data_IF_407590744053
#
_entry.id   IF_407590744053
#
_cell.length_a   1.000
_cell.length_b   1.000
_cell.length_c   1.000
_cell.angle_alpha   90.00
_cell.angle_beta   90.00
_cell.angle_gamma   90.00
#
_symmetry.space_group_name_H-M   'P 1'
#
loop_
_entity.id
_entity.type
_entity.pdbx_description
1 polymer ?
#
# COMPACT_ATOMS: atom_id res chain seq x y z
N UNK A 1 -11.70 -3.15 -12.82
CA UNK A 1 -12.07 -2.56 -13.48
C UNK A 1 -13.08 -2.41 -14.37
N UNK A 2 -13.18 -3.59 -14.95
CA UNK A 2 -14.30 -4.31 -16.05
C UNK A 2 -15.48 -2.91 -16.48
N UNK A 3 -16.54 -3.84 -15.74
CA UNK A 3 -17.80 -2.47 -15.50
C UNK A 3 -17.82 -1.54 -15.42
N UNK A 4 -16.79 -0.68 -14.41
CA UNK A 4 -16.55 0.42 -13.63
C UNK A 4 -16.12 1.50 -15.15
N UNK A 5 -15.90 1.62 -16.05
CA UNK A 5 -15.82 2.58 -17.45
C UNK A 5 -16.97 2.78 -17.84
N UNK A 6 -17.31 1.59 -18.17
CA UNK A 6 -18.79 1.90 -18.92
C UNK A 6 -20.21 2.83 -18.10
N UNK A 7 -20.11 2.06 -16.50
CA UNK A 7 -20.80 3.07 -15.66
C UNK A 7 -20.75 4.32 -15.40
N UNK A 8 -19.06 4.61 -15.33
CA UNK A 8 -19.17 6.04 -15.00
C UNK A 8 -19.46 6.93 -16.37
N UNK A 9 -18.77 6.11 -17.26
CA UNK A 9 -19.48 6.89 -18.80
C UNK A 9 -20.99 6.97 -18.72
N UNK A 10 -21.81 6.03 -18.50
CA UNK A 10 -23.40 5.97 -18.33
C UNK A 10 -23.93 7.33 -17.30
N UNK A 11 -23.50 7.21 -15.98
CA UNK A 11 -23.46 8.14 -15.27
C UNK A 11 -22.97 9.69 -15.40
N UNK A 12 -22.06 9.74 -16.45
CA UNK A 12 -21.69 11.48 -16.69
C UNK A 12 -22.62 11.99 -18.08
N UNK A 13 -23.17 10.87 -18.69
CA UNK A 13 -23.93 11.01 -20.04
C UNK A 13 -25.40 11.14 -19.61
N UNK A 14 -25.66 10.98 -18.14
CA UNK A 14 -27.01 11.41 -17.82
C UNK A 14 -27.13 12.39 -16.97
N UNK A 15 -25.95 13.11 -16.63
CA UNK A 15 -25.44 14.58 -15.88
C UNK A 15 -25.25 14.32 -14.38
N UNK A 16 -24.98 13.06 -14.30
CA UNK A 16 -24.86 13.00 -12.96
C UNK A 16 -23.25 13.41 -12.12
N UNK A 17 -22.92 13.77 -11.12
CA UNK A 17 -21.93 14.05 -10.58
C UNK A 17 -21.03 12.66 -10.34
N UNK A 18 -20.06 12.57 -10.28
CA UNK A 18 -18.90 11.19 -10.72
C UNK A 18 -17.82 11.43 -9.97
N UNK A 19 -17.63 11.20 -8.74
CA UNK A 19 -16.35 10.63 -7.75
C UNK A 19 -15.84 9.55 -8.70
N UNK A 20 -14.56 9.14 -9.64
CA UNK A 20 -13.71 7.92 -9.68
C UNK A 20 -12.53 7.95 -9.41
N UNK A 21 -12.02 7.09 -8.11
CA UNK A 21 -10.74 6.99 -7.52
C UNK A 21 -10.37 5.68 -7.83
N UNK A 22 -8.76 5.78 -8.02
CA UNK A 22 -7.88 4.31 -8.22
C UNK A 22 -6.39 4.88 -8.27
N UNK A 23 -5.82 3.68 -9.16
CA UNK A 23 -4.56 4.21 -9.09
C UNK A 23 -4.35 4.98 -10.58
N UNK A 24 -3.35 5.37 -10.35
CA UNK A 24 -2.48 6.34 -11.73
C UNK A 24 -2.80 6.04 -12.64
N UNK A 25 -2.60 4.26 -13.11
CA UNK A 25 -2.86 3.43 -14.53
C UNK A 25 -4.24 3.53 -15.09
N UNK A 26 -5.08 3.35 -13.70
CA UNK A 26 -6.47 3.37 -13.94
C UNK A 26 -7.29 5.21 -14.23
N UNK A 27 -6.96 5.90 -13.73
CA UNK A 27 -7.68 7.20 -13.53
C UNK A 27 -7.27 7.54 -14.95
N UNK A 28 -5.89 7.32 -15.88
CA UNK A 28 -5.38 7.74 -17.26
C UNK A 28 -6.22 6.67 -18.33
N UNK A 29 -6.35 5.46 -17.82
CA UNK A 29 -6.85 4.88 -18.49
C UNK A 29 -8.74 4.81 -18.41
N UNK A 30 -9.03 5.12 -17.78
CA UNK A 30 -10.47 6.18 -17.73
C UNK A 30 -10.79 6.93 -18.46
N UNK A 31 -9.56 8.03 -19.01
CA UNK A 31 -9.58 9.39 -19.56
C UNK A 31 -9.81 8.98 -20.71
N UNK A 32 -8.70 8.13 -20.88
CA UNK A 32 -8.53 7.17 -22.26
C UNK A 32 -10.01 6.69 -22.71
N UNK A 33 -10.65 5.84 -21.99
CA UNK A 33 -11.29 5.27 -22.53
C UNK A 33 -12.95 6.65 -22.82
N UNK A 34 -12.85 7.47 -21.79
CA UNK A 34 -14.03 8.90 -22.27
C UNK A 34 -13.96 9.37 -23.75
N UNK A 35 -12.62 9.15 -24.33
CA UNK A 35 -11.85 10.24 -25.19
C UNK A 35 -12.56 11.64 -25.09
N UNK A 36 -13.44 12.13 -24.53
CA UNK A 36 -13.45 13.83 -24.01
C UNK A 36 -13.30 14.07 -22.33
N UNK A 37 -13.30 15.16 -22.44
CA UNK A 37 -13.40 15.89 -20.57
C UNK A 37 -14.79 15.91 -19.98
N UNK A 38 -14.97 15.68 -18.72
CA UNK A 38 -16.58 15.93 -18.50
C UNK A 38 -16.41 16.68 -16.83
N UNK A 39 -17.41 17.58 -16.80
CA UNK A 39 -17.26 19.23 -16.19
C UNK A 39 -17.60 18.10 -14.85
N UNK A 40 -18.78 17.54 -14.83
CA UNK A 40 -19.05 16.68 -13.79
C UNK A 40 -18.45 15.20 -13.57
N UNK A 41 -17.39 15.39 -13.61
CA UNK A 41 -15.78 14.20 -13.76
C UNK A 41 -15.07 14.76 -12.34
N UNK A 42 -15.13 14.28 -11.54
CA UNK A 42 -13.99 14.10 -10.61
C UNK A 42 -13.17 13.31 -9.99
N UNK A 43 -11.74 13.29 -10.51
CA UNK A 43 -10.50 12.03 -10.68
C UNK A 43 -9.95 12.00 -9.07
N UNK A 44 -9.69 10.94 -8.39
CA UNK A 44 -8.47 11.20 -7.30
C UNK A 44 -7.89 9.64 -7.46
N UNK A 45 -6.64 9.91 -7.57
CA UNK A 45 -5.52 9.26 -7.03
C UNK A 45 -4.93 9.09 -6.38
N UNK A 46 -3.69 8.04 -6.00
CA UNK A 46 -3.19 8.50 -4.60
C UNK A 46 -1.39 7.80 -5.74
N UNK A 47 -0.49 8.29 -4.59
CA UNK A 47 0.87 7.85 -4.79
C UNK A 47 1.12 6.23 -4.47
N UNK A 48 1.07 5.86 -5.89
CA UNK A 48 1.23 4.15 -6.20
C UNK A 48 2.67 3.62 -6.02
N UNK A 49 3.09 2.67 -4.71
CA UNK A 49 4.12 1.69 -4.83
C UNK A 49 4.23 1.04 -5.85
N UNK A 50 3.16 0.33 -6.19
CA UNK A 50 2.86 -0.86 -7.09
C UNK A 50 1.91 -2.20 -7.15
N UNK A 51 1.70 -2.46 -7.90
CA UNK A 51 0.51 -3.69 -8.10
C UNK A 51 0.98 -4.75 -7.73
N UNK A 52 0.76 -6.03 -6.59
CA UNK A 52 1.59 -7.29 -6.42
C UNK A 52 1.02 -8.12 -7.67
N UNK A 53 1.33 -9.27 -7.42
CA UNK A 53 1.45 -10.25 -8.58
C UNK A 53 -0.12 -11.04 -7.75
N UNK A 54 -1.18 -10.65 -8.38
CA UNK A 54 -2.76 -11.91 -7.72
C UNK A 54 -2.43 -13.03 -7.44
N UNK A 55 -1.91 -13.92 -8.36
CA UNK A 55 -1.20 -15.55 -8.14
C UNK A 55 -0.51 -15.68 -6.95
N UNK A 56 0.16 -14.73 -6.49
CA UNK A 56 1.44 -14.84 -5.48
C UNK A 56 0.34 -14.46 -4.18
N UNK A 57 -0.19 -13.66 -4.03
CA UNK A 57 -1.08 -13.13 -3.46
C UNK A 57 -1.96 -14.46 -3.17
N UNK A 58 -2.70 -14.84 -3.88
CA UNK A 58 -3.84 -16.27 -3.72
C UNK A 58 -2.92 -17.39 -2.88
N UNK A 59 -1.47 -17.56 -3.37
CA UNK A 59 -0.94 -18.73 -2.76
C UNK A 59 -0.89 -18.84 -1.51
N UNK A 60 0.14 -17.08 -1.07
CA UNK A 60 0.56 -16.45 0.19
C UNK A 60 -1.04 -16.72 0.91
N UNK A 61 -1.75 -16.53 0.64
CA UNK A 61 -3.41 -16.73 1.62
C UNK A 61 -3.48 -17.59 1.78
N UNK A 62 -3.87 -18.97 0.91
CA UNK A 62 -4.06 -20.39 1.02
C UNK A 62 -2.88 -20.98 1.77
N UNK A 63 -1.62 -20.73 2.07
CA UNK A 63 -0.87 -21.58 2.62
C UNK A 63 -1.20 -20.81 4.33
N UNK A 64 -1.21 -19.43 4.32
CA UNK A 64 -1.52 -18.66 5.45
C UNK A 64 -2.66 -19.27 6.40
N UNK A 65 -4.00 -19.33 5.44
CA UNK A 65 -5.36 -19.54 6.22
C UNK A 65 -5.10 -21.13 6.76
N UNK A 66 -4.24 -22.35 5.73
CA UNK A 66 -4.32 -23.86 5.72
C UNK A 66 -3.07 -23.92 7.48
N UNK A 67 -2.33 -22.56 8.01
CA UNK A 67 -1.37 -22.72 8.58
C UNK A 67 -1.80 -22.29 10.12
N UNK A 68 -3.29 -21.44 9.97
CA UNK A 68 -3.95 -20.64 11.06
C UNK A 68 -4.38 -22.05 11.26
N UNK A 69 -5.03 -22.26 10.78
CA UNK A 69 -6.47 -23.76 10.92
C UNK A 69 -5.27 -24.76 11.63
N UNK A 70 -4.08 -25.14 10.89
CA UNK A 70 -3.46 -26.05 11.87
C UNK A 70 -3.06 -25.53 13.62
N UNK A 71 -2.62 -24.39 13.57
CA UNK A 71 -2.26 -23.68 14.66
C UNK A 71 -3.38 -24.02 15.63
N UNK A 72 -4.80 -23.88 15.40
CA UNK A 72 -5.87 -23.57 16.37
C UNK A 72 -6.48 -25.24 16.32
N UNK A 73 -6.06 -26.05 16.04
CA UNK A 73 -6.67 -27.43 16.11
C UNK A 73 -6.44 -27.59 17.38
N UNK A 74 -5.80 -27.34 18.50
CA UNK A 74 -6.16 -27.34 19.82
C UNK A 74 -6.80 -26.56 20.16
N UNK A 75 -7.52 -25.74 20.10
CA UNK A 75 -8.89 -24.97 20.96
C UNK A 75 -10.14 -25.57 20.66
N UNK A 76 -10.52 -25.45 22.12
CA UNK A 76 -11.93 -25.80 22.27
C UNK A 76 -13.27 -25.90 21.13
N UNK A 77 -12.88 -24.62 20.53
CA UNK A 77 -13.12 -24.52 19.16
C UNK A 77 -12.32 -24.35 17.46
N UNK A 78 -12.19 -25.34 17.46
CA UNK A 78 -10.99 -25.18 16.14
C UNK A 78 -11.89 -24.68 14.88
N UNK A 79 -10.45 -23.24 13.91
CA UNK A 79 -10.83 -23.17 12.77
C UNK A 79 -10.64 -24.25 12.14
N UNK A 80 -11.19 -25.10 11.32
CA UNK A 80 -10.85 -26.33 10.19
C UNK A 80 -10.55 -25.54 9.12
N UNK A 81 -10.07 -26.30 8.67
CA UNK A 81 -9.17 -25.46 7.13
C UNK A 81 -10.27 -25.65 6.26
N UNK A 82 -11.07 -26.45 6.19
CA UNK A 82 -12.63 -26.54 5.20
C UNK A 82 -13.60 -25.50 4.98
N UNK A 83 -13.85 -25.41 6.50
CA UNK A 83 -14.74 -24.00 6.85
C UNK A 83 -14.36 -22.91 7.38
N UNK A 84 -13.42 -22.72 7.32
CA UNK A 84 -12.69 -21.43 7.18
C UNK A 84 -12.93 -20.20 6.21
N UNK A 85 -13.41 -19.03 7.06
CA UNK A 85 -14.18 -18.10 5.64
C UNK A 85 -12.93 -16.93 6.67
N UNK A 86 -12.44 -16.09 5.57
CA UNK A 86 -11.99 -14.88 5.41
C UNK A 86 -12.66 -13.70 5.07
N UNK A 87 -12.92 -13.23 6.27
CA UNK A 87 -13.62 -12.08 6.89
C UNK A 87 -12.99 -10.63 6.55
N UNK A 88 -12.29 -10.41 6.79
CA UNK A 88 -11.41 -9.62 6.71
C UNK A 88 -9.72 -9.45 6.74
N UNK A 89 -9.47 -8.32 5.31
CA UNK A 89 -8.08 -8.47 5.56
C UNK A 89 -7.77 -7.17 5.51
N UNK A 90 -6.44 -6.21 6.42
CA UNK A 90 -6.19 -4.91 6.23
C UNK A 90 -4.93 -4.54 6.39
N UNK A 91 -4.80 -4.45 4.97
CA UNK A 91 -2.80 -4.38 4.44
C UNK A 91 -2.43 -3.55 5.28
N UNK A 92 -2.90 -2.38 6.09
CA UNK A 92 -2.55 -1.37 6.58
C UNK A 92 -3.54 -1.35 8.13
N UNK A 93 -3.63 -2.03 9.13
CA UNK A 93 -4.01 -1.97 10.28
C UNK A 93 -3.37 -1.13 11.34
N UNK A 94 -3.88 0.16 11.81
CA UNK A 94 -2.96 1.12 12.60
C UNK A 94 -3.34 0.10 13.83
N UNK A 95 -3.17 -0.26 14.56
CA UNK A 95 -3.10 -0.89 15.99
C UNK A 95 -2.02 -0.23 16.32
N UNK A 96 -1.17 -0.79 16.07
CA UNK A 96 -0.14 -0.16 16.67
C UNK A 96 0.87 1.28 16.13
N UNK A 97 0.14 1.96 15.61
CA UNK A 97 -0.09 3.62 15.27
C UNK A 97 0.41 3.49 13.57
N UNK A 98 0.18 4.85 13.01
CA UNK A 98 0.15 4.56 11.59
C UNK A 98 1.65 3.95 11.08
N UNK A 99 2.96 5.00 11.47
CA UNK A 99 3.98 4.44 11.32
C UNK A 99 4.38 2.97 11.36
N UNK A 100 4.02 2.58 12.18
CA UNK A 100 4.32 0.80 12.77
C UNK A 100 3.33 -0.13 12.28
N UNK A 101 2.00 0.33 11.05
CA UNK A 101 1.20 -0.31 10.63
C UNK A 101 1.41 -2.03 10.50
N UNK A 102 0.29 -2.41 10.73
CA UNK A 102 -0.17 -4.26 10.88
C UNK A 102 -0.43 -5.00 9.32
N UNK A 103 -0.07 -6.05 9.05
CA UNK A 103 -1.35 -6.69 8.41
C UNK A 103 -2.04 -7.50 9.15
N UNK A 104 -3.67 -7.72 8.95
CA UNK A 104 -4.23 -8.11 9.54
C UNK A 104 -5.30 -9.46 9.14
N UNK A 105 -5.21 -10.29 9.05
CA UNK A 105 -6.28 -11.33 8.63
C UNK A 105 -7.28 -12.10 9.95
N UNK A 106 -8.60 -11.52 9.45
CA UNK A 106 -9.16 -12.56 10.11
C UNK A 106 -10.16 -13.22 9.53
N UNK A 107 -9.92 -14.37 10.40
CA UNK A 107 -10.65 -15.71 9.95
C UNK A 107 -11.75 -15.85 10.95
N UNK A 108 -12.93 -16.99 10.55
CA UNK A 108 -13.94 -17.22 11.25
C UNK A 108 -14.60 -18.82 10.72
N UNK A 109 -14.82 -19.49 11.63
CA UNK A 109 -16.22 -20.42 11.57
C UNK A 109 -17.33 -20.32 12.16
N UNK A 110 -18.43 -21.17 11.34
CA UNK A 110 -19.57 -21.40 12.40
C UNK A 110 -19.59 -22.87 13.12
N UNK A 111 -19.91 -23.03 14.02
CA UNK A 111 -20.03 -24.39 14.60
C UNK A 111 -21.08 -24.56 14.47
N UNK A 112 -21.36 -25.99 14.95
CA UNK A 112 -22.67 -26.77 14.83
C UNK A 112 -24.09 -26.37 15.80
N UNK A 113 -23.66 -25.19 16.55
CA UNK A 113 -24.59 -24.88 17.20
C UNK A 113 -24.97 -23.26 16.95
N UNK A 114 -24.34 -22.65 15.63
CA UNK A 114 -24.72 -21.89 14.83
C UNK A 114 -24.04 -20.62 15.52
N UNK A 115 -22.94 -21.10 16.83
CA UNK A 115 -22.15 -19.81 17.17
C UNK A 115 -20.96 -19.61 16.22
N UNK A 116 -19.94 -18.29 16.29
CA UNK A 116 -19.66 -17.79 15.23
C UNK A 116 -17.53 -17.99 16.34
N UNK A 117 -16.95 -18.45 15.40
CA UNK A 117 -15.74 -18.32 16.27
C UNK A 117 -14.42 -17.78 15.22
N UNK A 118 -14.05 -17.18 16.04
CA UNK A 118 -12.48 -15.60 14.77
C UNK A 118 -11.42 -16.01 15.18
N UNK A 119 -10.47 -15.98 14.71
CA UNK A 119 -9.30 -15.90 14.72
C UNK A 119 -9.10 -14.61 14.10
N UNK A 120 -7.75 -13.89 14.80
CA UNK A 120 -7.24 -12.18 14.13
C UNK A 120 -5.52 -12.73 14.62
N UNK A 121 -5.19 -13.22 12.82
CA UNK A 121 -3.70 -12.89 12.65
C UNK A 121 -3.38 -11.31 12.68
N UNK A 122 -2.63 -10.56 13.15
CA UNK A 122 -2.02 -9.41 13.25
C UNK A 122 -0.49 -9.53 13.54
N UNK A 123 0.09 -9.26 12.42
CA UNK A 123 1.80 -9.09 12.46
C UNK A 123 2.54 -7.68 11.32
N UNK A 124 2.94 -7.14 12.59
CA UNK A 124 3.88 -5.93 11.92
C UNK A 124 4.09 -6.50 10.11
N UNK A 125 4.22 -4.85 9.89
CA UNK A 125 4.70 -4.92 7.89
C UNK A 125 6.38 -5.84 7.64
N UNK A 126 6.90 -5.31 9.00
CA UNK A 126 8.42 -6.52 8.73
C UNK A 126 8.36 -7.87 9.13
N UNK A 127 7.12 -8.41 9.73
CA UNK A 127 7.03 -9.80 10.13
C UNK A 127 6.33 -10.69 9.27
N UNK A 128 5.43 -9.62 8.48
CA UNK A 128 4.58 -10.48 7.51
C UNK A 128 4.81 -10.76 6.28
N UNK A 129 5.21 -12.12 5.76
CA UNK A 129 6.00 -12.69 5.07
C UNK A 129 5.70 -11.76 3.33
N UNK A 130 4.25 -11.43 3.26
CA UNK A 130 3.35 -10.69 1.89
C UNK A 130 4.21 -9.49 2.04
N UNK A 131 3.59 -8.96 3.01
CA UNK A 131 4.38 -7.54 3.04
C UNK A 131 5.90 -7.29 2.68
N UNK A 132 6.54 -7.76 3.08
CA UNK A 132 7.90 -7.74 3.09
C UNK A 132 8.48 -8.24 1.23
N UNK A 133 7.49 -9.21 0.92
CA UNK A 133 7.88 -8.90 -0.72
C UNK A 133 7.29 -8.40 -1.31
N UNK A 134 6.41 -7.67 -0.92
CA UNK A 134 5.59 -6.53 -1.07
C UNK A 134 6.80 -5.32 -1.47
N UNK A 135 7.23 -5.01 -0.46
CA UNK A 135 8.18 -3.89 0.27
C UNK A 135 9.49 -4.39 -0.61
N UNK A 136 9.37 -5.51 -0.68
CA UNK A 136 11.11 -5.67 -1.68
C UNK A 136 10.21 -5.78 -3.23
N UNK A 137 9.58 -5.06 -3.79
CA UNK A 137 9.08 -5.01 -5.21
C UNK A 137 9.08 -6.33 -5.62
N UNK A 138 9.15 -7.62 -4.75
CA UNK A 138 9.74 -9.00 -5.64
C UNK A 138 8.49 -9.37 -6.65
N UNK A 139 7.26 -8.92 -6.55
CA UNK A 139 6.20 -9.86 -7.23
C UNK A 139 5.73 -8.33 -7.52
N UNK A 140 5.89 -7.20 -8.34
CA UNK A 140 5.19 -6.35 -8.56
C UNK A 140 4.70 -7.02 -10.17
N UNK A 141 3.32 -6.27 -10.59
CA UNK A 141 3.37 -6.03 -12.24
C UNK A 141 4.84 -5.68 -12.82
N UNK A 142 5.46 -6.28 -14.09
CA UNK A 142 6.08 -5.90 -14.66
C UNK A 142 6.02 -4.06 -15.17
N UNK A 143 4.89 -3.88 -15.55
CA UNK A 143 4.78 -2.59 -15.85
C UNK A 143 4.82 -1.49 -14.57
N UNK A 144 4.83 -2.01 -13.26
CA UNK A 144 4.98 -1.12 -12.55
C UNK A 144 6.63 -0.87 -12.17
N UNK A 145 7.16 -1.29 -13.04
CA UNK A 145 8.80 -1.11 -12.68
C UNK A 145 9.18 -0.76 -13.94
N UNK A 146 7.90 -0.02 -14.66
CA UNK A 146 8.54 1.15 -15.95
C UNK A 146 6.68 2.04 -15.97
N UNK A 147 6.60 2.46 -14.75
CA UNK A 147 5.31 2.94 -15.12
C UNK A 147 5.17 4.13 -15.43
N UNK A 148 4.38 4.61 -16.82
CA UNK A 148 4.07 5.72 -17.42
C UNK A 148 3.75 6.72 -16.60
N UNK A 149 3.44 7.04 -15.77
CA UNK A 149 2.24 7.55 -14.58
C UNK A 149 2.97 8.05 -13.28
N UNK A 150 4.06 8.08 -13.02
CA UNK A 150 5.29 9.08 -12.44
C UNK A 150 4.86 10.24 -12.47
N UNK A 151 5.39 11.32 -11.72
CA UNK A 151 5.27 12.35 -11.90
C UNK A 151 3.54 13.30 -12.21
N UNK A 152 3.15 12.68 -11.52
CA UNK A 152 1.40 12.94 -11.04
C UNK A 152 1.04 13.04 -13.11
N UNK A 153 1.47 12.31 -14.03
CA UNK A 153 1.10 12.26 -15.42
C UNK A 153 -0.12 11.46 -15.44
N UNK A 154 -1.03 10.67 -14.51
CA UNK A 154 -2.36 10.52 -14.57
C UNK A 154 -3.12 11.15 -15.18
N UNK A 155 -3.38 12.34 -14.97
CA UNK A 155 -4.10 13.56 -15.20
C UNK A 155 -5.52 13.23 -14.13
N UNK A 156 -5.67 12.78 -12.90
CA UNK A 156 -6.53 13.10 -11.62
C UNK A 156 -6.60 14.52 -11.29
N UNK A 157 -7.52 14.84 -10.75
CA UNK A 157 -8.17 16.33 -10.26
C UNK A 157 -7.30 16.93 -9.37
N UNK A 158 -7.19 15.53 -8.27
CA UNK A 158 -6.60 15.04 -6.98
C UNK A 158 -5.42 14.01 -6.81
N UNK A 159 -4.24 14.38 -5.74
CA UNK A 159 -3.34 12.82 -5.50
C UNK A 159 -3.43 12.77 -4.15
N UNK A 160 -3.68 11.45 -3.60
CA UNK A 160 -3.74 11.25 -1.85
C UNK A 160 -2.47 10.82 -2.02
N UNK A 161 -2.22 10.58 -0.77
CA UNK A 161 -0.95 9.51 -0.04
C UNK A 161 -0.45 9.99 1.11
N UNK A 162 -0.20 9.33 2.28
CA UNK A 162 0.14 9.60 3.35
C UNK A 162 1.75 10.33 3.67
N UNK A 163 1.75 11.72 4.41
CA UNK A 163 2.77 12.52 4.47
C UNK A 163 3.86 11.88 5.06
N UNK A 164 4.46 10.96 4.80
CA UNK A 164 5.62 10.55 5.08
C UNK A 164 6.32 11.78 5.65
N UNK A 165 7.19 11.61 6.79
CA UNK A 165 8.29 12.60 7.07
C UNK A 165 7.54 14.18 7.99
N UNK A 166 6.38 13.97 8.23
CA UNK A 166 5.51 15.20 8.27
C UNK A 166 6.14 15.47 9.60
N UNK A 167 6.74 14.93 10.43
CA UNK A 167 7.18 15.28 12.18
C UNK A 167 8.78 15.34 11.70
N UNK A 168 9.40 16.19 10.63
CA UNK A 168 10.68 16.67 10.28
C UNK A 168 10.40 18.21 10.37
N UNK A 169 8.92 18.49 9.94
CA UNK A 169 8.54 19.95 9.21
C UNK A 169 7.89 20.17 10.41
N UNK A 170 6.65 19.42 10.70
CA UNK A 170 5.26 19.97 11.88
C UNK A 170 5.00 18.58 12.95
N UNK A 171 5.96 18.68 13.60
CA UNK A 171 6.25 17.39 14.49
C UNK A 171 4.81 17.69 15.53
N UNK A 172 4.41 18.94 15.75
CA UNK A 172 3.03 19.17 16.84
C UNK A 172 1.95 18.43 15.92
N UNK A 173 1.98 18.33 14.64
CA UNK A 173 0.88 18.49 13.63
C UNK A 173 0.89 16.59 13.61
N UNK A 174 1.48 16.20 13.86
CA UNK A 174 1.92 14.17 13.92
C UNK A 174 1.43 13.74 15.14
N UNK A 175 0.01 12.98 15.08
CA UNK A 175 -0.31 12.59 16.20
C UNK A 175 -0.25 10.92 16.36
N UNK A 176 0.30 10.15 15.02
CA UNK A 176 0.67 9.45 14.91
C UNK A 176 -0.86 8.56 14.44
N UNK A 177 -1.91 9.34 14.34
CA UNK A 177 -3.11 8.31 13.73
C UNK A 177 -3.01 8.60 12.38
N UNK A 178 -2.07 9.07 11.63
CA UNK A 178 -1.86 9.37 10.12
C UNK A 178 -2.08 10.47 9.71
N UNK A 179 -1.56 11.30 8.50
CA UNK A 179 -1.62 12.85 8.27
C UNK A 179 -1.89 12.56 6.82
N UNK A 180 -2.78 13.08 6.00
CA UNK A 180 -2.61 13.06 4.29
C UNK A 180 -1.71 13.92 3.97
N UNK A 181 -0.95 13.74 2.49
CA UNK A 181 -0.83 14.38 1.76
C UNK A 181 -2.05 14.93 0.55
N UNK A 182 -1.88 16.01 0.28
CA UNK A 182 -2.75 15.85 -0.89
C UNK A 182 -2.52 17.09 -1.83
N UNK A 183 -2.29 17.04 -3.00
CA UNK A 183 -1.90 16.99 -4.33
C UNK A 183 -2.82 18.03 -4.98
N UNK A 184 -3.14 18.80 -4.99
CA UNK A 184 -4.27 19.59 -6.35
C UNK A 184 -3.57 19.89 -7.76
N UNK A 185 -4.25 19.54 -7.95
CA UNK A 185 -4.17 19.88 -9.67
C UNK A 185 -5.04 20.41 -10.68
N UNK A 186 -5.91 20.42 -10.30
CA UNK A 186 -7.06 21.24 -11.10
C UNK A 186 -7.76 22.06 -10.13
N UNK A 187 -8.05 23.46 -11.23
CA UNK A 187 -8.51 24.87 -10.30
C UNK A 187 -9.83 24.35 -9.80
N UNK A 188 -10.73 23.37 -9.72
CA UNK A 188 -11.71 22.67 -9.23
C UNK A 188 -11.65 22.70 -8.09
N UNK A 189 -10.54 22.36 -7.37
CA UNK A 189 -10.09 22.55 -6.30
C UNK A 189 -9.43 23.50 -5.39
N UNK A 190 -9.00 24.61 -5.99
CA UNK A 190 -7.72 25.36 -5.38
C UNK A 190 -8.33 25.85 -4.24
N UNK A 191 -9.71 25.98 -3.99
CA UNK A 191 -10.04 26.34 -2.22
C UNK A 191 -10.22 25.30 -1.47
N UNK A 192 -9.70 24.18 -1.76
CA UNK A 192 -10.21 23.13 -0.72
C UNK A 192 -9.20 23.15 0.61
N UNK A 193 -8.41 24.01 0.89
CA UNK A 193 -7.42 24.35 2.30
C UNK A 193 -8.91 24.68 3.01
N UNK A 194 -9.60 25.88 2.26
CA UNK A 194 -10.06 26.66 3.44
C UNK A 194 -11.36 25.72 4.03
N UNK A 195 -11.29 23.96 3.93
CA UNK A 195 -12.91 23.46 4.18
C UNK A 195 -12.08 22.33 5.26
N UNK A 196 -10.41 22.68 5.21
CA UNK A 196 -9.82 21.38 6.20
C UNK A 196 -8.85 22.07 7.01
N UNK A 197 -8.59 21.15 7.65
CA UNK A 197 -7.01 21.74 8.29
C UNK A 197 -6.30 21.57 8.08
N UNK A 198 -5.18 22.41 7.38
CA UNK A 198 -4.20 22.19 6.62
C UNK A 198 -2.91 22.98 6.51
N UNK A 199 -1.71 22.03 6.02
CA UNK A 199 -0.46 22.69 6.16
C UNK A 199 0.68 22.43 4.91
N UNK A 200 1.25 23.63 4.47
CA UNK A 200 1.49 23.48 3.32
C UNK A 200 3.05 22.76 3.22
N UNK A 201 3.09 21.99 2.06
CA UNK A 201 4.61 21.25 1.85
C UNK A 201 4.58 21.27 0.47
N UNK A 202 5.94 21.86 0.35
CA UNK A 202 6.63 22.11 -0.82
C UNK A 202 6.84 20.59 -1.97
N UNK A 203 7.33 20.61 -3.13
CA UNK A 203 7.22 19.25 -3.83
C UNK A 203 8.72 18.58 -3.26
N UNK A 204 9.58 19.38 -3.09
CA UNK A 204 11.02 18.67 -2.39
C UNK A 204 10.45 18.07 -1.45
N UNK A 205 9.75 18.35 -0.64
CA UNK A 205 9.58 17.32 0.81
C UNK A 205 8.82 15.89 0.06
N UNK A 206 7.81 16.20 -0.68
CA UNK A 206 7.23 15.14 -1.42
C UNK A 206 7.80 14.19 -2.20
N UNK A 207 9.28 14.68 -2.41
CA UNK A 207 9.97 14.29 -3.65
C UNK A 207 11.36 13.56 -2.36
N UNK A 208 11.67 14.20 -1.32
CA UNK A 208 12.03 13.63 -0.07
C UNK A 208 11.34 11.90 0.27
N UNK A 209 10.12 12.49 0.76
CA UNK A 209 9.11 11.35 1.60
C UNK A 209 8.63 10.55 0.59
N UNK A 210 8.44 10.70 -0.48
CA UNK A 210 7.20 9.63 -1.07
C UNK A 210 8.10 9.90 -3.04
N UNK A 211 8.94 8.97 -2.85
CA UNK A 211 10.21 8.74 -4.77
C UNK A 211 9.26 7.86 -4.96
N UNK A 212 7.96 7.39 -4.45
CA UNK A 212 7.00 7.00 -5.93
C UNK A 212 6.17 7.73 -6.90
N UNK A 213 6.19 8.85 -5.59
CA UNK A 213 5.49 9.62 -6.75
C UNK A 213 6.30 9.85 -8.22
N UNK A 214 7.66 9.73 -8.18
CA UNK A 214 8.74 10.43 -8.88
C UNK A 214 8.67 9.62 -9.89
N UNK A 215 9.43 8.48 -9.21
CA UNK A 215 10.14 7.42 -9.71
C UNK A 215 9.68 6.14 -9.90
N UNK A 216 9.73 5.00 -10.43
CA UNK A 216 9.65 3.52 -10.21
C UNK A 216 11.00 3.03 -9.74
N UNK A 217 10.32 1.74 -8.91
CA UNK A 217 11.24 1.10 -8.34
C UNK A 217 12.29 0.14 -9.29
N UNK A 218 13.41 -0.42 -9.58
CA UNK A 218 14.10 -0.84 -10.23
C UNK A 218 13.83 -2.30 -10.12
N UNK A 219 13.72 -2.91 -11.42
CA UNK A 219 13.29 -4.80 -10.66
C UNK A 219 14.40 -5.51 -9.97
N UNK A 220 13.97 -6.10 -8.64
CA UNK A 220 14.59 -6.64 -8.11
C UNK A 220 15.67 -7.49 -8.85
N UNK A 221 16.40 -8.08 -8.04
CA UNK A 221 17.84 -8.87 -8.45
C UNK A 221 16.86 -10.52 -8.57
N UNK A 222 16.65 -10.58 -7.35
CA UNK A 222 16.53 -12.05 -7.41
C UNK A 222 14.55 -12.43 -7.83
N UNK A 223 14.17 -11.61 -8.26
CA UNK A 223 12.44 -11.73 -9.32
C UNK A 223 12.73 -12.53 -9.92
N UNK A 224 13.62 -12.91 -10.97
CA UNK A 224 13.07 -13.74 -11.76
C UNK A 224 13.62 -15.51 -11.60
N UNK A 225 14.72 -15.44 -10.72
CA UNK A 225 14.82 -16.46 -9.39
C UNK A 225 13.85 -16.84 -8.87
N UNK A 226 12.98 -16.14 -8.18
CA UNK A 226 11.57 -16.25 -7.40
C UNK A 226 10.56 -16.83 -8.35
N UNK A 227 10.39 -16.43 -9.23
CA UNK A 227 8.75 -16.70 -10.16
C UNK A 227 9.33 -18.46 -10.62
N UNK A 228 10.69 -18.13 -11.16
CA UNK A 228 11.60 -19.94 -11.59
C UNK A 228 11.01 -20.47 -10.18
N UNK A 229 11.22 -20.23 -9.11
CA UNK A 229 11.20 -21.47 -7.69
C UNK A 229 9.75 -21.22 -7.67
N UNK A 230 9.16 -20.71 -7.29
CA UNK A 230 7.52 -20.65 -6.75
C UNK A 230 6.91 -21.63 -6.82
N UNK A 231 6.47 -21.95 -5.52
CA UNK A 231 5.58 -23.46 -5.43
C UNK A 231 4.11 -23.14 -4.86
N UNK A 232 2.86 -23.81 -5.75
CA UNK A 232 2.13 -23.19 -4.78
C UNK A 232 1.69 -23.43 -3.35
N UNK A 233 2.05 -24.43 -2.50
CA UNK A 233 1.86 -24.60 -0.97
C UNK A 233 3.35 -24.67 -0.42
N UNK A 234 4.31 -23.69 -0.78
CA UNK A 234 5.50 -23.00 0.00
C UNK A 234 5.45 -21.73 -0.63
N UNK A 235 4.77 -20.83 -1.09
CA UNK A 235 4.76 -19.55 -1.04
C UNK A 235 5.70 -18.53 -0.07
N UNK A 236 5.23 -18.83 1.34
CA UNK A 236 5.98 -18.45 2.01
C UNK A 236 7.35 -18.37 2.55
N UNK A 237 8.12 -19.91 2.24
CA UNK A 237 9.33 -19.67 2.13
C UNK A 237 9.97 -19.20 1.22
N UNK A 238 9.38 -18.94 -0.46
CA UNK A 238 10.04 -18.45 -1.20
C UNK A 238 10.10 -17.10 -1.14
N UNK A 239 9.31 -16.92 -0.50
CA UNK A 239 9.23 -14.99 -0.02
C UNK A 239 10.16 -14.52 0.25
N UNK A 240 10.35 -15.31 1.81
CA UNK A 240 11.61 -15.29 3.12
C UNK A 240 12.67 -15.82 2.23
N UNK A 241 12.88 -16.24 1.60
CA UNK A 241 14.32 -16.26 0.81
C UNK A 241 14.21 -15.24 -0.12
N UNK A 242 13.81 -14.67 -0.73
CA UNK A 242 14.13 -14.01 -1.99
C UNK A 242 14.09 -12.17 -1.74
N UNK A 243 12.85 -11.86 -0.52
CA UNK A 243 12.75 -10.93 -0.37
C UNK A 243 13.97 -10.44 0.48
N UNK A 244 14.14 -8.72 0.29
CA UNK A 244 15.09 -8.22 0.71
C UNK A 244 14.23 -7.48 1.85
N UNK A 245 13.42 -7.01 2.04
CA UNK A 245 12.51 -6.13 3.14
C UNK A 245 12.31 -7.13 4.39
N UNK A 246 12.84 -6.21 5.84
CA UNK A 246 13.77 -4.85 5.72
C UNK A 246 15.00 -5.20 5.29
N UNK A 247 15.35 -4.15 4.69
CA UNK A 247 16.93 -4.59 4.65
C UNK A 247 18.08 -4.21 5.81
N UNK A 248 18.90 -5.75 5.74
CA UNK A 248 19.33 -6.10 6.35
C UNK A 248 21.50 -5.87 6.22
N UNK A 249 21.26 -5.31 5.26
CA UNK A 249 22.20 -4.33 5.07
C UNK A 249 23.42 -3.90 6.58
N UNK A 250 24.45 -3.97 6.71
CA UNK A 250 24.51 -2.93 7.75
C UNK A 250 24.86 -1.61 7.86
N UNK A 251 24.82 -1.03 6.70
CA UNK A 251 24.09 0.17 6.34
C UNK A 251 23.20 0.65 6.65
N UNK A 252 21.99 0.22 6.33
CA UNK A 252 20.90 0.12 6.82
C UNK A 252 20.64 -0.30 8.53
N UNK A 253 21.08 -1.24 9.09
CA UNK A 253 21.12 -1.58 10.28
C UNK A 253 21.84 -0.55 11.12
N UNK A 254 23.07 0.25 10.73
CA UNK A 254 23.11 1.57 11.16
C UNK A 254 22.28 2.93 10.99
N UNK A 255 21.87 2.86 9.59
CA UNK A 255 20.88 4.21 10.04
C UNK A 255 19.87 4.12 10.70
N UNK A 256 18.98 2.47 10.58
CA UNK A 256 17.57 2.61 11.40
C UNK A 256 17.85 2.84 13.08
N UNK A 257 19.37 2.04 13.68
CA UNK A 257 20.23 2.40 15.13
C UNK A 257 20.20 3.99 15.10
N UNK A 258 20.43 4.56 14.12
CA UNK A 258 20.79 6.37 14.62
C UNK A 258 19.38 7.21 14.11
N UNK A 259 18.77 6.47 13.62
CA UNK A 259 17.12 6.75 13.56
C UNK A 259 16.15 6.60 14.90
N UNK A 260 16.46 5.71 15.01
CA UNK A 260 16.33 5.25 17.01
C UNK A 260 16.57 6.24 18.07
N UNK A 261 17.87 6.89 18.18
CA UNK A 261 18.76 7.26 18.62
C UNK A 261 18.56 9.13 18.35
N UNK A 262 17.44 9.38 17.55
CA UNK A 262 17.80 10.87 17.12
C UNK A 262 18.89 11.42 16.20
N UNK A 263 20.27 10.88 15.82
CA UNK A 263 21.30 11.06 15.35
C UNK A 263 21.32 11.36 14.29
N UNK A 264 20.35 10.70 13.49
CA UNK A 264 20.31 10.80 11.91
C UNK A 264 20.78 11.74 11.23
N UNK A 265 19.74 12.76 11.64
CA UNK A 265 20.00 14.43 11.34
C UNK A 265 20.92 14.91 11.78
N UNK A 266 21.83 14.88 12.81
CA UNK A 266 23.06 15.27 12.93
C UNK A 266 24.17 15.02 12.21
N UNK A 267 24.69 13.69 11.91
CA UNK A 267 25.46 13.19 11.11
C UNK A 267 25.14 13.27 9.90
N UNK A 268 24.12 13.86 9.30
CA UNK A 268 23.71 14.61 7.37
C UNK A 268 24.31 15.90 7.81
N UNK A 269 23.88 16.55 8.66
CA UNK A 269 24.62 17.37 9.03
C UNK A 269 25.90 17.70 9.26
N UNK A 270 27.16 16.54 9.53
CA UNK A 270 28.22 16.27 9.62
C UNK A 270 28.86 16.42 8.83
N UNK A 271 28.35 15.45 7.82
CA UNK A 271 28.66 15.15 6.61
C UNK A 271 28.76 15.69 5.06
N UNK A 272 27.21 16.35 5.28
CA UNK A 272 26.80 17.54 3.99
C UNK A 272 27.53 18.46 4.52
N UNK A 273 28.80 18.81 4.90
CA UNK A 273 29.87 19.90 5.07
C UNK A 273 31.33 19.93 4.16
N UNK A 274 31.56 18.10 3.69
CA UNK A 274 32.66 17.89 3.20
C UNK A 274 31.98 17.27 1.79
#
# INVERSE_FOLDING_TARGET
IDQSYKQVESFLRGGRLVLFSGTPCQIAGLKRFLRKDYENLTTVDFICHGVPSPKVWRMYLKETVARQCEKNTVSPHPISGKNALVEGILFRDKCLGWKKFSFALTLSTTLGSGEKNSVLLSEPIDKNIFMRGFMSNLFFRPSCHFCAYRELRSGSDITLADCWGIHHVYPDFDDDKGISLCIVKSDKFKNLSSSLECLPVDLDFVRQYNHSCFESDSIPLHRQAFFNAIQEDKACKYILKYATYPDKSMRAIISRMLDRIGMKNFIKKCIGKI
#
